data_IF_518338256440
#
_entry.id   IF_518338256440
#
_cell.length_a   1.000
_cell.length_b   1.000
_cell.length_c   1.000
_cell.angle_alpha   90.00
_cell.angle_beta   90.00
_cell.angle_gamma   90.00
#
_symmetry.space_group_name_H-M   'P 1'
#
loop_
_entity.id
_entity.type
_entity.pdbx_description
1 polymer ?
#
# COMPACT_ATOMS: atom_id res chain seq x y z
N UNK A 1 7.11 -4.69 13.10
CA UNK A 1 7.29 -3.35 13.55
C UNK A 1 7.52 -2.51 12.43
N UNK A 2 8.88 -2.87 11.80
CA UNK A 2 9.89 -1.73 10.81
C UNK A 2 8.42 -1.51 9.56
N UNK A 3 8.34 -2.08 9.27
CA UNK A 3 6.93 -1.61 7.92
C UNK A 3 5.89 -0.95 8.71
N UNK A 4 5.31 -0.92 9.59
CA UNK A 4 4.20 0.19 10.50
C UNK A 4 5.20 1.41 10.51
N UNK A 5 6.26 1.15 11.09
CA UNK A 5 6.80 2.55 11.66
C UNK A 5 8.05 3.07 10.84
N UNK A 6 8.62 2.49 9.81
CA UNK A 6 9.52 3.04 8.97
C UNK A 6 8.87 2.98 7.24
N UNK A 7 8.51 2.08 6.89
CA UNK A 7 7.87 2.34 5.40
C UNK A 7 6.89 2.94 5.59
N UNK A 8 5.79 2.81 6.58
CA UNK A 8 4.28 3.53 6.30
C UNK A 8 4.30 4.76 6.67
N UNK A 9 5.06 5.39 7.56
CA UNK A 9 5.34 6.52 8.08
C UNK A 9 5.29 7.29 7.11
N UNK A 10 6.47 7.25 6.24
CA UNK A 10 6.73 8.44 4.88
C UNK A 10 5.87 8.16 4.54
N UNK A 11 4.98 7.40 3.86
CA UNK A 11 4.15 7.94 2.80
C UNK A 11 3.21 8.49 2.96
N UNK A 12 2.63 8.25 5.00
CA UNK A 12 1.43 8.74 5.58
C UNK A 12 1.63 9.82 5.92
N UNK A 13 2.97 10.32 6.35
CA UNK A 13 3.48 11.81 6.12
C UNK A 13 3.12 12.56 4.94
N UNK A 14 3.79 12.27 3.96
CA UNK A 14 3.33 12.84 2.75
C UNK A 14 1.60 12.34 2.21
N UNK A 15 0.83 11.59 2.24
CA UNK A 15 -0.43 11.99 2.18
C UNK A 15 -0.98 13.08 3.50
N UNK A 16 -0.20 13.61 4.10
CA UNK A 16 -0.83 14.50 4.64
C UNK A 16 -0.80 16.17 4.36
N UNK A 17 0.30 16.16 2.88
CA UNK A 17 0.86 16.83 2.45
C UNK A 17 0.09 17.10 1.39
N UNK A 18 -0.79 16.46 1.12
CA UNK A 18 -1.99 16.61 -0.35
C UNK A 18 -2.71 17.26 -0.33
N UNK A 19 -2.74 18.22 -2.07
CA UNK A 19 -4.03 19.13 -1.71
C UNK A 19 -4.95 18.40 -1.43
N UNK A 20 -5.93 19.57 -0.80
CA UNK A 20 -7.73 19.75 -0.23
C UNK A 20 -8.39 19.25 -2.06
N UNK A 21 -9.17 17.91 -1.77
CA UNK A 21 -9.91 17.96 -3.02
C UNK A 21 -10.31 18.64 -3.79
N UNK A 22 -10.94 18.50 -4.52
CA UNK A 22 -11.54 19.68 -5.83
C UNK A 22 -13.32 20.09 -4.97
N UNK A 23 -13.94 20.57 -4.68
CA UNK A 23 -15.40 20.91 -3.96
C UNK A 23 -15.52 20.31 -2.27
N UNK A 24 -14.71 20.59 -1.57
CA UNK A 24 -14.37 19.78 -0.73
C UNK A 24 -15.24 21.15 0.28
N UNK A 25 -14.86 22.20 0.36
CA UNK A 25 -15.81 23.57 0.55
C UNK A 25 -17.41 23.37 0.33
N UNK A 26 -17.77 22.72 -0.56
CA UNK A 26 -19.00 22.61 -1.21
C UNK A 26 -19.73 21.51 -0.66
N UNK A 27 -19.14 20.56 0.28
CA UNK A 27 -19.70 19.55 1.36
C UNK A 27 -20.52 20.06 2.27
N UNK A 28 -21.39 19.48 2.76
CA UNK A 28 -21.76 20.26 4.27
C UNK A 28 -20.67 19.62 5.54
N UNK A 29 -20.45 20.25 6.25
CA UNK A 29 -19.38 19.97 7.83
C UNK A 29 -20.02 18.57 8.27
N UNK A 30 -19.02 18.02 8.77
CA UNK A 30 -19.10 16.41 9.31
C UNK A 30 -20.18 16.14 10.41
N UNK A 31 -21.31 15.89 11.11
CA UNK A 31 -21.61 16.27 11.90
C UNK A 31 -20.64 15.42 13.46
N UNK A 32 -20.81 15.82 14.51
CA UNK A 32 -20.32 15.22 15.72
C UNK A 32 -20.37 13.71 15.86
N UNK A 33 -21.34 13.64 15.66
CA UNK A 33 -21.64 12.02 15.94
C UNK A 33 -21.33 11.09 15.20
N UNK A 34 -20.86 11.28 14.16
CA UNK A 34 -20.27 10.68 12.78
C UNK A 34 -18.73 9.90 13.40
N UNK A 35 -18.85 8.18 13.43
CA UNK A 35 -17.49 7.94 13.61
C UNK A 35 -16.45 8.14 12.49
N UNK A 36 -15.28 7.61 13.12
CA UNK A 36 -14.11 7.69 11.95
C UNK A 36 -14.24 6.93 10.73
N UNK A 37 -15.07 5.59 11.07
CA UNK A 37 -15.28 4.04 10.26
C UNK A 37 -16.97 4.71 9.44
N UNK A 38 -17.65 5.35 9.54
CA UNK A 38 -18.53 6.16 8.67
C UNK A 38 -18.46 6.10 7.46
N UNK A 39 -19.67 6.40 6.58
CA UNK A 39 -19.50 6.45 5.13
C UNK A 39 -18.69 4.97 4.13
N UNK A 40 -18.47 4.43 5.30
CA UNK A 40 -18.17 3.40 4.01
C UNK A 40 -16.58 2.94 4.12
N UNK A 41 -16.51 4.00 5.17
CA UNK A 41 -14.48 3.75 5.24
C UNK A 41 -14.39 2.19 6.46
N UNK A 42 -15.22 1.81 7.10
CA UNK A 42 -14.93 0.50 7.50
C UNK A 42 -14.75 -0.41 6.85
N UNK A 43 -15.69 -0.37 5.72
CA UNK A 43 -15.56 -1.00 4.78
C UNK A 43 -14.59 -1.35 3.99
N UNK A 44 -14.21 0.15 3.46
CA UNK A 44 -12.59 -0.02 2.57
C UNK A 44 -11.64 -0.88 3.24
N UNK A 45 -11.15 -0.13 4.87
CA UNK A 45 -10.33 -0.80 5.64
C UNK A 45 -10.61 -2.13 5.60
N UNK A 46 -11.25 -3.17 5.50
CA UNK A 46 -11.61 -4.23 5.69
C UNK A 46 -11.32 -5.05 4.22
N UNK A 47 -11.83 -4.48 3.63
CA UNK A 47 -11.54 -5.26 2.25
C UNK A 47 -9.63 -4.86 1.85
N UNK A 48 -9.49 -3.69 1.52
CA UNK A 48 -7.95 -3.19 1.21
C UNK A 48 -7.19 -4.12 2.43
N UNK A 49 -7.14 -4.34 3.83
CA UNK A 49 -6.72 -5.43 4.69
C UNK A 49 -6.61 -6.72 4.06
N UNK A 50 -7.87 -7.21 3.75
CA UNK A 50 -7.83 -8.81 2.94
C UNK A 50 -7.32 -9.05 1.59
N UNK A 51 -7.55 -7.72 0.88
CA UNK A 51 -6.41 -8.28 -0.30
C UNK A 51 -4.93 -7.96 0.42
N UNK A 52 -4.04 -7.50 0.44
CA UNK A 52 -2.90 -6.93 1.17
C UNK A 52 -2.73 -8.16 1.90
N UNK A 53 -3.47 -8.52 2.56
CA UNK A 53 -3.30 -10.18 3.27
C UNK A 53 -2.94 -11.13 2.15
N UNK A 54 -4.23 -11.26 1.40
CA UNK A 54 -3.84 -12.23 0.42
C UNK A 54 -2.83 -12.37 -0.53
N UNK A 55 -2.17 -10.83 -0.90
CA UNK A 55 -1.31 -10.79 -1.99
C UNK A 55 0.02 -10.86 -1.17
N UNK A 56 0.11 -11.09 -0.17
CA UNK A 56 1.46 -11.50 1.30
C UNK A 56 1.03 -12.95 1.20
N UNK A 57 0.14 -13.40 1.21
CA UNK A 57 0.04 -14.66 1.40
C UNK A 57 0.00 -15.81 0.11
N UNK A 58 -0.27 -14.72 -1.04
CA UNK A 58 0.30 -15.16 -2.27
C UNK A 58 1.70 -15.26 -2.60
N UNK A 59 2.15 -14.30 -2.06
CA UNK A 59 3.97 -14.05 -1.93
C UNK A 59 4.74 -15.31 -1.58
N UNK A 60 4.12 -15.54 -0.09
CA UNK A 60 4.56 -16.40 0.29
C UNK A 60 4.73 -17.72 0.02
N UNK A 61 3.41 -18.23 -0.28
CA UNK A 61 2.92 -19.67 -1.34
C UNK A 61 4.35 -20.24 -2.24
N UNK A 62 4.71 -18.32 -3.34
CA UNK A 62 5.17 -18.59 -4.54
C UNK A 62 6.45 -18.79 -4.40
N UNK A 63 6.98 -18.63 -3.06
CA UNK A 63 7.81 -18.77 -2.81
C UNK A 63 8.40 -20.49 -1.84
N UNK A 64 7.06 -21.25 -1.65
CA UNK A 64 6.97 -22.16 -1.34
C UNK A 64 7.83 -23.39 -2.19
N UNK A 65 8.83 -23.89 -2.46
CA UNK A 65 9.76 -24.87 -3.23
C UNK A 65 11.42 -24.54 -2.91
N UNK A 66 11.75 -23.26 -2.24
CA UNK A 66 13.26 -23.07 -2.12
C UNK A 66 13.73 -22.97 -0.69
N UNK A 67 12.86 -21.99 -0.20
CA UNK A 67 13.27 -22.43 1.29
C UNK A 67 12.20 -21.27 2.25
N UNK A 68 12.21 -21.77 3.85
CA UNK A 68 11.00 -21.16 4.45
C UNK A 68 11.40 -19.62 4.70
N UNK A 69 13.09 -19.42 4.64
CA UNK A 69 13.37 -18.14 4.76
C UNK A 69 12.96 -16.95 3.82
N UNK A 70 13.33 -17.83 2.61
CA UNK A 70 12.99 -17.18 1.35
C UNK A 70 11.18 -16.76 1.18
N UNK A 71 10.36 -17.77 1.37
CA UNK A 71 9.14 -17.54 1.26
C UNK A 71 8.75 -16.50 2.63
N UNK A 72 9.43 -16.52 3.77
CA UNK A 72 9.22 -15.15 4.41
C UNK A 72 9.42 -14.52 4.13
N UNK A 73 10.93 -13.61 3.24
CA UNK A 73 11.65 -12.78 2.59
C UNK A 73 10.69 -12.57 1.47
N UNK A 74 9.85 -13.28 0.87
CA UNK A 74 9.02 -12.84 -0.35
C UNK A 74 7.77 -12.28 0.25
N UNK A 75 6.89 -12.75 1.16
CA UNK A 75 5.68 -12.09 2.51
C UNK A 75 6.38 -10.70 2.73
N UNK A 76 7.64 -10.48 3.48
CA UNK A 76 7.72 -9.81 4.09
C UNK A 76 7.75 -8.18 2.87
N UNK A 77 8.69 -8.37 1.73
CA UNK A 77 8.80 -7.50 1.06
C UNK A 77 7.77 -7.39 -0.39
N UNK A 78 6.87 -7.83 -0.51
CA UNK A 78 5.38 -8.24 -0.91
C UNK A 78 4.36 -7.26 -0.12
N UNK A 79 4.23 -7.43 1.44
CA UNK A 79 3.61 -6.98 2.42
C UNK A 79 3.97 -5.21 1.91
N UNK A 80 5.52 -4.93 2.45
CA UNK A 80 6.03 -3.94 2.83
C UNK A 80 5.59 -3.05 1.45
N UNK A 81 5.99 -3.59 -0.28
CA UNK A 81 5.89 -2.84 -1.34
C UNK A 81 4.35 -2.66 -1.40
N UNK A 82 3.43 -3.72 -0.90
CA UNK A 82 1.68 -3.55 -0.82
C UNK A 82 1.32 -2.27 -0.22
N UNK A 83 1.80 -1.77 0.63
CA UNK A 83 1.56 -0.71 1.65
C UNK A 83 2.03 0.63 0.82
N UNK A 84 3.57 0.64 0.48
CA UNK A 84 3.91 1.52 -0.20
C UNK A 84 2.62 1.88 -1.48
N UNK A 85 2.39 0.56 -2.51
CA UNK A 85 1.22 1.44 -3.49
C UNK A 85 0.65 1.68 -2.80
N UNK A 86 0.12 1.01 -1.93
CA UNK A 86 -1.49 1.46 -1.60
C UNK A 86 -1.87 2.52 -1.29
N UNK A 87 -0.81 3.03 -0.98
CA UNK A 87 -0.66 4.95 -0.68
C UNK A 87 -0.96 5.59 -2.11
N UNK A 88 -0.46 5.62 -2.84
CA UNK A 88 -1.36 5.96 -4.31
C UNK A 88 -2.49 5.92 -4.23
N UNK A 89 -3.23 4.66 -3.48
CA UNK A 89 -4.32 4.70 -3.87
C UNK A 89 -5.45 5.79 -2.68
N UNK A 90 -4.78 5.44 -1.53
CA UNK A 90 -5.33 6.39 -0.48
C UNK A 90 -5.13 7.72 -0.55
N UNK A 91 -4.93 8.64 -1.97
CA UNK A 91 -4.34 9.76 -2.33
C UNK A 91 -6.00 10.40 -3.01
N UNK A 92 -6.91 9.61 -3.05
CA UNK A 92 -8.27 10.06 -3.19
C UNK A 92 -9.71 8.79 -2.88
N UNK A 93 -10.35 9.16 -1.88
CA UNK A 93 -11.22 8.30 -1.56
C UNK A 93 -12.49 7.56 -2.37
N UNK A 94 -12.99 8.87 -3.32
CA UNK A 94 -13.83 7.86 -4.15
C UNK A 94 -13.35 8.09 -5.92
N UNK A 95 -12.57 9.34 -6.05
CA UNK A 95 -12.19 9.99 -7.10
C UNK A 95 -11.03 8.90 -7.89
N UNK A 96 -10.91 8.22 -9.24
CA UNK A 96 -9.78 7.73 -9.84
C UNK A 96 -8.39 8.36 -9.70
N UNK A 97 -7.30 7.57 -9.54
CA UNK A 97 -6.33 8.06 -9.31
C UNK A 97 -5.15 8.55 -10.59
N UNK A 98 -6.28 8.59 -11.99
CA UNK A 98 -5.87 8.71 -12.82
C UNK A 98 -6.77 9.86 -13.58
N UNK A 99 -7.64 10.48 -12.72
CA UNK A 99 -8.38 11.69 -12.65
C UNK A 99 -7.97 12.56 -11.64
N UNK A 100 -6.64 12.65 -10.72
CA UNK A 100 -6.36 13.62 -10.32
C UNK A 100 -5.32 13.79 -10.96
N UNK A 101 -5.75 15.40 -11.50
CA UNK A 101 -4.59 16.48 -12.24
C UNK A 101 -3.19 16.81 -11.58
N UNK A 102 -3.11 16.69 -10.12
CA UNK A 102 -2.08 16.86 -9.11
C UNK A 102 -0.92 15.88 -8.81
N UNK A 103 0.26 15.95 -8.66
CA UNK A 103 0.97 15.04 -8.77
C UNK A 103 1.88 15.61 -7.44
N UNK A 104 1.67 14.54 -6.04
CA UNK A 104 2.13 14.90 -4.98
C UNK A 104 3.34 14.58 -4.68
N UNK A 105 4.79 15.24 -4.88
CA UNK A 105 5.84 15.20 -5.26
C UNK A 105 6.92 14.84 -3.97
N UNK A 106 5.95 14.38 -3.04
CA UNK A 106 6.51 14.44 -1.37
C UNK A 106 5.70 12.83 -1.13
N UNK A 107 4.83 12.24 -1.76
CA UNK A 107 4.48 10.99 -2.10
C UNK A 107 5.36 10.32 -2.74
N UNK A 108 5.64 11.07 -3.92
CA UNK A 108 6.42 9.81 -4.99
C UNK A 108 7.66 9.77 -4.14
N UNK A 109 8.53 10.71 -3.51
CA UNK A 109 9.90 10.77 -3.25
C UNK A 109 9.39 9.53 -1.49
N UNK A 110 9.03 9.81 -1.23
CA UNK A 110 8.39 8.96 0.44
C UNK A 110 8.20 7.26 -0.38
N UNK A 111 7.54 7.34 -1.20
CA UNK A 111 7.50 6.06 -1.68
C UNK A 111 8.88 5.44 -2.66
N UNK A 112 9.42 6.37 -3.02
CA UNK A 112 10.85 6.05 -4.07
C UNK A 112 11.84 5.86 -2.78
N UNK A 113 11.79 6.24 -1.58
CA UNK A 113 12.52 5.98 -0.60
C UNK A 113 11.96 4.65 0.21
N UNK A 114 10.65 4.58 0.60
CA UNK A 114 10.16 3.49 1.25
C UNK A 114 10.60 2.35 0.12
N UNK A 115 10.71 2.18 -1.34
CA UNK A 115 10.80 1.22 -2.01
C UNK A 115 12.35 0.46 -2.19
N UNK A 116 12.93 1.53 -1.34
CA UNK A 116 14.61 1.23 -1.42
C UNK A 116 14.98 0.68 -0.21
N UNK A 117 13.95 0.71 0.98
CA UNK A 117 14.24 0.08 1.83
C UNK A 117 14.76 -1.23 2.69
N UNK A 118 13.45 -2.05 1.79
CA UNK A 118 13.63 -3.43 1.65
C UNK A 118 14.96 -4.17 1.51
N UNK A 119 15.33 -3.91 0.07
CA UNK A 119 17.04 -4.00 -0.19
C UNK A 119 17.49 -3.57 0.78
N UNK A 120 17.65 -2.73 1.17
CA UNK A 120 18.85 -2.60 2.44
C UNK A 120 18.55 -3.24 3.49
N UNK A 121 17.63 -2.98 3.92
CA UNK A 121 17.50 -4.43 4.97
C UNK A 121 17.86 -5.40 4.35
N UNK A 122 17.75 -6.00 3.06
CA UNK A 122 18.36 -7.97 2.50
C UNK A 122 19.77 -7.92 2.67
N UNK A 123 20.25 -6.26 1.97
CA UNK A 123 21.49 -6.24 1.47
C UNK A 123 22.81 -6.15 2.45
N UNK A 124 22.70 -5.34 3.85
CA UNK A 124 23.18 -4.81 5.03
C UNK A 124 23.03 -5.92 5.83
N UNK A 125 24.20 -6.64 6.27
CA UNK A 125 24.10 -8.02 7.32
C UNK A 125 23.73 -7.55 8.96
N UNK A 126 23.46 -6.42 8.84
CA UNK A 126 23.21 -6.49 10.49
C UNK A 126 21.36 -6.27 10.64
N UNK A 127 20.99 -5.65 9.27
CA UNK A 127 19.63 -5.65 9.45
C UNK A 127 19.11 -7.23 8.65
N UNK A 128 19.67 -7.64 7.61
CA UNK A 128 19.44 -8.94 7.36
C UNK A 128 19.13 -9.69 8.65
N UNK A 129 20.12 -9.77 10.05
CA UNK A 129 20.38 -10.73 10.44
C UNK A 129 19.20 -10.50 11.79
N UNK A 130 18.97 -8.93 12.08
CA UNK A 130 18.39 -8.83 13.33
C UNK A 130 16.55 -9.03 12.54
N UNK A 131 16.43 -9.44 11.61
CA UNK A 131 15.12 -9.69 10.81
C UNK A 131 14.64 -10.88 10.04
N UNK A 132 15.50 -11.72 10.31
CA UNK A 132 15.49 -12.94 9.62
C UNK A 132 15.68 -13.00 8.31
N UNK A 133 16.01 -12.20 7.41
CA UNK A 133 15.51 -11.33 5.68
C UNK A 133 16.76 -12.71 5.13
N UNK A 134 16.64 -13.16 3.91
CA UNK A 134 17.76 -13.54 3.06
C UNK A 134 17.52 -12.83 2.11
N UNK A 135 18.99 -13.00 1.57
CA UNK A 135 18.94 -12.43 0.06
C UNK A 135 18.21 -12.81 -0.85
N UNK A 136 17.60 -12.22 -1.46
CA UNK A 136 16.41 -13.06 -2.32
C UNK A 136 17.03 -12.70 -3.96
N UNK A 137 17.17 -14.12 -4.99
CA UNK A 137 17.03 -13.58 -6.26
C UNK A 137 16.43 -12.83 -7.29
N UNK A 138 17.10 -11.78 -7.82
CA UNK A 138 16.00 -10.62 -8.65
C UNK A 138 14.99 -11.14 -9.59
N UNK A 139 14.87 -12.91 -9.81
CA UNK A 139 13.39 -13.01 -10.25
C UNK A 139 12.57 -13.28 -9.08
N UNK A 140 12.67 -13.33 -8.04
CA UNK A 140 11.90 -13.50 -6.53
C UNK A 140 11.52 -12.27 -6.04
N UNK A 141 12.30 -11.46 -6.11
CA UNK A 141 12.23 -9.81 -5.64
C UNK A 141 11.25 -9.27 -6.52
N UNK A 142 11.49 -9.24 -7.53
CA UNK A 142 10.52 -8.67 -9.29
C UNK A 142 9.25 -9.61 -8.60
N UNK A 143 9.28 -10.82 -8.87
CA UNK A 143 7.64 -11.67 -8.33
C UNK A 143 7.16 -10.66 -7.32
N UNK A 144 7.85 -10.27 -6.16
CA UNK A 144 7.12 -9.91 -4.74
C UNK A 144 7.07 -8.57 -5.43
N UNK A 145 7.40 -7.79 -6.01
CA UNK A 145 7.12 -6.74 -6.39
C UNK A 145 6.04 -6.46 -7.60
N UNK A 146 5.55 -7.42 -7.85
CA UNK A 146 4.24 -7.70 -9.08
C UNK A 146 3.51 -8.11 -8.59
N UNK A 147 3.47 -9.04 -7.70
CA UNK A 147 2.21 -8.93 -6.66
C UNK A 147 2.13 -7.64 -5.69
N UNK A 148 2.45 -7.14 -5.18
CA UNK A 148 2.67 -5.97 -4.64
C UNK A 148 1.70 -4.59 -5.66
N UNK A 149 2.38 -4.53 -7.23
CA UNK A 149 1.22 -3.90 -7.59
C UNK A 149 0.05 -3.70 -8.40
N UNK A 150 -0.35 -5.28 -8.03
CA UNK A 150 -1.54 -5.92 -8.15
C UNK A 150 -2.63 -4.64 -7.01
N UNK A 151 -2.64 -4.56 -5.94
CA UNK A 151 -3.07 -3.29 -5.25
C UNK A 151 -3.62 -2.15 -6.04
N UNK A 152 -2.90 -1.23 -6.86
CA UNK A 152 -3.43 -0.75 -7.96
C UNK A 152 -4.49 -1.13 -8.28
N UNK A 153 -4.43 -1.92 -9.24
CA UNK A 153 -5.91 -1.92 -10.36
C UNK A 153 -7.25 -2.54 -9.50
N UNK A 154 -6.52 -3.58 -8.35
CA UNK A 154 -7.85 -4.19 -7.46
C UNK A 154 -9.03 -2.93 -7.24
N UNK A 155 -7.59 -1.79 -6.10
CA UNK A 155 -8.74 -0.72 -5.48
C UNK A 155 -9.07 0.24 -6.80
N UNK A 156 -8.71 0.71 -7.53
CA UNK A 156 -9.08 0.89 -8.40
C UNK A 156 -10.40 0.71 -9.36
N UNK A 157 -10.51 -0.64 -9.62
CA UNK A 157 -11.92 -1.23 -10.04
C UNK A 157 -12.92 -1.28 -8.71
N UNK A 158 -12.88 -1.59 -7.71
CA UNK A 158 -13.50 -1.32 -6.61
C UNK A 158 -13.84 -0.14 -6.69
N UNK A 159 -13.18 0.76 -6.81
CA UNK A 159 -14.00 2.60 -7.21
C UNK A 159 -14.10 2.80 -7.91
N UNK A 160 -14.03 2.07 -9.24
CA UNK A 160 -14.77 2.19 -10.43
C UNK A 160 -16.21 1.60 -10.34
N UNK A 161 -16.41 0.42 -9.14
CA UNK A 161 -18.04 0.12 -9.11
C UNK A 161 -18.43 0.91 -8.41
N UNK A 162 -17.71 1.45 -6.93
CA UNK A 162 -18.39 1.76 -6.22
C UNK A 162 -19.15 3.43 -6.72
N UNK A 163 -18.19 4.22 -7.76
CA UNK A 163 -18.50 5.08 -7.99
C UNK A 163 -19.72 5.02 -9.39
N UNK A 164 -20.01 3.59 -10.17
CA UNK A 164 -20.89 3.88 -10.95
C UNK A 164 -22.43 3.51 -9.91
N UNK A 165 -22.34 2.53 -9.01
CA UNK A 165 -23.32 2.31 -7.94
C UNK A 165 -23.70 3.79 -7.52
N UNK A 166 -22.99 4.65 -6.95
CA UNK A 166 -23.45 5.91 -6.25
C UNK A 166 -24.05 6.72 -7.42
N UNK A 167 -24.32 6.52 -9.00
CA UNK A 167 -25.05 7.47 -9.44
C UNK A 167 -26.24 6.80 -9.79
N UNK A 168 -26.95 5.69 -9.50
CA UNK A 168 -27.98 4.85 -9.92
C UNK A 168 -28.84 5.55 -8.48
#
# INVERSE_FOLDING_TARGET
LWINLITDSFPAVALGMEKAEPGIMQRPPRPKSEGLFANGVGFDIIYQSLVCAALTLAAYFCGEGDSQAESMTMAFVTLSTCEVFHSINMRARRKSIFALGSHNKYLFGAMLFALLLPLAMMYIPPFAAAFSLVALPAARYFESIGLALLIIPIVEIVKAIQRWAARR
#
